data_IF_284926628659
#
_entry.id   IF_284926628659
#
_cell.length_a   1.000
_cell.length_b   1.000
_cell.length_c   1.000
_cell.angle_alpha   90.00
_cell.angle_beta   90.00
_cell.angle_gamma   90.00
#
_symmetry.space_group_name_H-M   'P 1'
#
loop_
_entity.id
_entity.type
_entity.pdbx_description
1 polymer ?
#
# COMPACT_ATOMS: atom_id res chain seq x y z
N UNK A 1 9.94 -45.27 -9.13
CA UNK A 1 9.07 -43.93 -9.04
C UNK A 1 10.64 -43.11 -9.24
N UNK A 2 10.16 -42.21 -10.25
CA UNK A 2 11.25 -41.31 -10.80
C UNK A 2 11.06 -40.21 -9.97
N UNK A 3 12.31 -39.64 -9.88
CA UNK A 3 12.28 -38.60 -8.38
C UNK A 3 12.00 -37.14 -8.95
N UNK A 4 11.54 -36.94 -10.28
CA UNK A 4 10.96 -35.51 -10.69
C UNK A 4 9.42 -35.31 -10.22
N UNK A 5 8.98 -36.65 -9.52
CA UNK A 5 7.22 -36.38 -9.39
C UNK A 5 7.14 -35.54 -7.84
N UNK A 6 8.45 -35.83 -7.08
CA UNK A 6 8.50 -35.38 -5.48
C UNK A 6 8.59 -33.47 -5.42
N UNK A 7 8.84 -33.08 -6.52
CA UNK A 7 8.64 -31.83 -6.27
C UNK A 7 7.89 -31.02 -7.13
N UNK A 8 7.68 -29.77 -6.79
CA UNK A 8 6.49 -28.88 -7.79
C UNK A 8 7.25 -28.24 -8.67
N UNK A 9 6.62 -27.51 -10.00
CA UNK A 9 7.34 -26.78 -10.53
C UNK A 9 7.62 -25.93 -10.02
N UNK A 10 7.54 -25.18 -8.77
CA UNK A 10 8.55 -24.26 -8.27
C UNK A 10 9.35 -24.65 -6.87
N UNK A 11 9.88 -26.38 -7.35
CA UNK A 11 11.12 -26.94 -6.43
C UNK A 11 10.51 -27.03 -5.18
N UNK A 12 8.96 -26.82 -4.99
CA UNK A 12 8.96 -27.64 -3.18
C UNK A 12 8.71 -28.90 -3.60
N UNK A 13 9.45 -29.61 -2.52
CA UNK A 13 9.10 -30.93 -1.82
C UNK A 13 7.64 -31.17 -1.68
N UNK A 14 7.20 -31.75 -2.20
CA UNK A 14 5.33 -32.96 -2.31
C UNK A 14 5.59 -33.86 -2.13
N UNK A 15 6.24 -34.19 -1.78
CA UNK A 15 6.29 -35.91 -1.52
C UNK A 15 6.05 -36.46 -0.32
N UNK A 16 5.66 -37.70 0.51
CA UNK A 16 5.56 -38.45 1.69
C UNK A 16 6.71 -37.82 2.02
N UNK A 17 5.94 -37.30 3.77
CA UNK A 17 6.51 -36.93 5.00
C UNK A 17 8.08 -37.49 4.99
N UNK A 18 9.06 -37.02 4.99
CA UNK A 18 10.33 -37.71 5.63
C UNK A 18 10.14 -37.83 6.69
N UNK A 19 10.47 -39.54 7.27
CA UNK A 19 10.61 -39.52 8.97
C UNK A 19 12.28 -38.50 9.31
N UNK A 20 11.73 -37.38 9.85
CA UNK A 20 12.40 -36.58 10.20
C UNK A 20 13.33 -37.59 11.39
N UNK A 21 14.47 -37.19 11.17
CA UNK A 21 15.38 -37.65 11.75
C UNK A 21 15.46 -37.00 13.10
N UNK A 22 14.91 -37.46 14.35
CA UNK A 22 14.73 -36.92 15.49
C UNK A 22 16.11 -37.35 16.42
N UNK A 23 17.14 -36.36 16.60
CA UNK A 23 18.07 -36.48 17.76
C UNK A 23 18.77 -35.52 17.81
N UNK A 24 17.96 -34.44 18.63
CA UNK A 24 18.64 -33.56 19.68
C UNK A 24 18.05 -32.18 20.31
N UNK A 25 17.13 -32.46 21.42
CA UNK A 25 16.13 -31.08 21.84
C UNK A 25 16.88 -30.89 22.87
N UNK A 26 17.39 -29.99 23.48
CA UNK A 26 16.90 -29.21 24.63
C UNK A 26 17.26 -27.49 24.65
N UNK A 27 15.81 -27.11 25.76
CA UNK A 27 15.60 -25.59 25.96
C UNK A 27 14.65 -25.03 25.25
N UNK A 28 13.35 -25.10 25.84
CA UNK A 28 12.40 -24.92 25.33
C UNK A 28 11.43 -24.62 26.88
N UNK A 29 11.61 -23.71 27.67
CA UNK A 29 10.72 -23.35 28.73
C UNK A 29 11.53 -23.14 30.14
N UNK A 30 10.92 -21.31 30.95
CA UNK A 30 9.77 -21.14 31.70
C UNK A 30 10.25 -19.84 32.01
N UNK A 31 9.52 -18.69 32.22
CA UNK A 31 9.42 -17.47 33.40
C UNK A 31 9.79 -16.73 33.52
N UNK A 32 8.66 -15.76 33.85
CA UNK A 32 8.97 -14.70 34.17
C UNK A 32 9.79 -14.03 35.40
N UNK A 33 10.39 -12.98 35.68
CA UNK A 33 11.08 -11.98 36.95
C UNK A 33 11.64 -12.21 37.60
N UNK A 34 12.49 -12.02 38.28
CA UNK A 34 12.55 -11.44 39.85
C UNK A 34 14.33 -10.54 40.00
N UNK A 35 14.22 -9.65 41.13
CA UNK A 35 15.01 -8.71 41.88
C UNK A 35 16.21 -8.96 41.50
N UNK A 36 16.91 -7.45 41.51
CA UNK A 36 17.59 -6.92 42.57
C UNK A 36 18.46 -7.67 43.77
N UNK A 37 19.61 -7.62 43.45
CA UNK A 37 20.20 -8.16 44.66
C UNK A 37 21.52 -7.17 44.88
N UNK A 38 22.15 -6.92 45.61
CA UNK A 38 24.06 -6.19 45.78
C UNK A 38 24.38 -7.19 46.13
N UNK A 39 25.55 -7.05 45.82
CA UNK A 39 26.55 -7.23 46.47
C UNK A 39 27.79 -6.54 46.11
N UNK A 40 28.04 -5.90 47.17
CA UNK A 40 29.28 -4.97 47.30
C UNK A 40 30.33 -6.09 47.90
N UNK A 41 31.81 -5.60 47.04
CA UNK A 41 32.93 -6.49 47.12
C UNK A 41 34.06 -5.59 46.78
N UNK A 42 34.18 -4.29 48.02
CA UNK A 42 35.42 -3.68 48.82
C UNK A 42 36.67 -4.36 48.19
N UNK A 43 37.39 -3.94 47.64
CA UNK A 43 38.98 -4.45 47.73
C UNK A 43 39.41 -3.14 47.76
N UNK A 44 40.19 -2.71 49.09
CA UNK A 44 40.78 -1.40 49.31
C UNK A 44 42.37 -2.18 48.67
N UNK A 45 42.95 -0.51 48.13
CA UNK A 45 44.40 -0.35 48.15
C UNK A 45 44.93 0.79 48.01
N UNK A 46 45.34 1.52 49.21
CA UNK A 46 45.33 3.18 48.73
C UNK A 46 47.27 2.89 48.90
N UNK A 47 47.55 4.21 48.34
CA UNK A 47 48.84 4.65 48.38
C UNK A 47 49.67 5.24 47.18
N UNK A 48 49.98 6.18 46.24
CA UNK A 48 50.24 7.21 47.41
C UNK A 48 50.04 8.25 46.14
N UNK A 49 50.03 9.89 46.79
CA UNK A 49 49.83 11.06 45.77
C UNK A 49 51.40 12.00 45.28
N UNK A 50 51.69 12.20 44.27
CA UNK A 50 52.53 13.29 44.15
C UNK A 50 52.47 13.79 43.23
N UNK A 51 52.41 15.18 43.43
CA UNK A 51 51.71 16.22 42.19
C UNK A 51 53.47 16.71 41.62
N UNK A 52 53.62 16.95 40.49
CA UNK A 52 55.09 17.53 39.88
C UNK A 52 54.51 18.08 38.49
N UNK A 53 54.27 18.92 38.41
CA UNK A 53 53.85 19.83 37.21
C UNK A 53 55.30 19.84 36.41
N UNK A 54 54.91 19.89 34.77
CA UNK A 54 55.77 20.36 33.76
C UNK A 54 55.67 19.31 32.48
N UNK A 55 55.51 20.71 31.38
CA UNK A 55 55.53 21.04 30.84
C UNK A 55 55.50 20.12 29.14
N UNK A 56 54.16 21.03 28.14
CA UNK A 56 54.38 20.93 26.51
C UNK A 56 54.90 19.90 26.14
N UNK A 57 55.23 18.93 25.68
CA UNK A 57 56.15 17.83 24.51
C UNK A 57 54.78 17.74 23.53
N UNK A 58 54.68 18.79 22.42
CA UNK A 58 53.93 18.30 21.27
C UNK A 58 54.26 17.47 20.78
N UNK A 59 53.13 16.60 20.70
CA UNK A 59 53.07 14.96 20.51
C UNK A 59 52.93 15.06 18.66
N UNK A 60 54.21 14.73 17.98
CA UNK A 60 54.17 14.91 16.51
C UNK A 60 53.16 13.98 15.87
N UNK A 61 52.23 14.18 15.07
CA UNK A 61 51.15 13.95 14.41
C UNK A 61 52.11 13.14 13.74
N UNK A 62 52.86 12.60 12.93
CA UNK A 62 53.65 12.11 12.33
C UNK A 62 53.28 10.45 12.30
N UNK A 63 52.32 10.03 12.86
CA UNK A 63 52.10 8.89 13.21
C UNK A 63 50.42 8.36 12.86
N UNK A 64 49.69 9.01 12.12
CA UNK A 64 48.49 8.43 12.36
C UNK A 64 48.14 6.77 11.41
N UNK A 65 49.22 5.94 11.43
CA UNK A 65 49.42 5.02 10.56
C UNK A 65 48.63 3.43 10.92
N UNK A 66 48.47 3.43 12.41
CA UNK A 66 47.76 2.53 13.16
C UNK A 66 46.98 2.71 14.06
N UNK A 67 45.83 4.02 13.66
CA UNK A 67 44.55 4.13 14.22
C UNK A 67 44.08 2.66 14.15
N UNK A 68 43.39 2.47 15.36
CA UNK A 68 42.67 1.29 15.66
C UNK A 68 41.11 1.67 15.09
N UNK A 69 40.41 1.03 14.51
CA UNK A 69 38.89 1.00 14.19
C UNK A 69 38.23 0.11 14.79
N UNK A 70 37.12 0.94 15.25
CA UNK A 70 36.21 0.35 16.27
C UNK A 70 35.33 -0.65 15.07
N UNK A 71 35.18 -1.90 15.97
CA UNK A 71 34.55 -3.00 15.30
C UNK A 71 32.77 -2.52 14.39
N UNK A 72 32.24 -1.36 15.36
CA UNK A 72 31.42 -0.75 14.79
C UNK A 72 31.29 -0.23 13.34
N UNK A 73 32.82 0.60 13.31
CA UNK A 73 33.38 1.50 12.01
C UNK A 73 34.15 1.09 10.62
N UNK A 74 33.73 -0.64 11.03
CA UNK A 74 34.58 -1.60 10.03
C UNK A 74 33.92 -1.71 8.92
N UNK A 75 34.27 -0.85 8.13
CA UNK A 75 33.90 -0.98 6.41
C UNK A 75 34.16 -2.50 6.16
N UNK A 76 33.20 -3.09 5.76
CA UNK A 76 34.16 -4.53 5.34
C UNK A 76 34.18 -4.79 3.45
N UNK A 77 33.11 -3.65 3.10
CA UNK A 77 33.05 -3.20 1.46
C UNK A 77 33.77 -2.25 1.03
N UNK A 78 34.04 -1.40 -0.36
CA UNK A 78 34.54 -0.89 -0.80
C UNK A 78 32.98 0.21 -0.80
N UNK A 79 33.06 1.46 -1.35
CA UNK A 79 31.87 2.13 -1.94
C UNK A 79 31.71 2.08 -3.34
N UNK A 80 30.13 1.84 -3.60
CA UNK A 80 30.10 2.02 -4.96
C UNK A 80 30.43 3.00 -5.71
N UNK A 81 31.02 4.43 -6.04
CA UNK A 81 31.66 5.31 -6.34
C UNK A 81 33.07 4.63 -6.77
N UNK A 82 33.71 3.89 -6.02
CA UNK A 82 35.16 3.35 -5.90
C UNK A 82 34.74 1.95 -6.95
N UNK A 83 34.02 1.48 -7.06
CA UNK A 83 33.60 0.11 -7.70
C UNK A 83 33.33 0.96 -8.98
N UNK A 84 32.77 1.33 -9.10
CA UNK A 84 32.02 1.42 -10.95
C UNK A 84 32.47 2.64 -11.49
N UNK A 85 33.29 3.85 -10.52
CA UNK A 85 33.88 5.05 -11.20
C UNK A 85 32.93 6.21 -11.48
N UNK A 86 33.16 7.48 -12.12
CA UNK A 86 32.15 8.86 -11.47
C UNK A 86 30.94 8.56 -12.73
N UNK A 87 31.32 8.10 -13.73
CA UNK A 87 30.37 8.08 -14.91
C UNK A 87 29.52 7.09 -14.81
N UNK A 88 29.24 6.81 -13.42
CA UNK A 88 28.05 5.59 -13.53
C UNK A 88 27.26 6.36 -12.39
N UNK A 89 25.44 6.47 -12.77
CA UNK A 89 25.17 7.15 -11.56
C UNK A 89 24.68 5.32 -10.70
N UNK A 90 24.98 5.53 -9.42
CA UNK A 90 24.76 4.82 -8.50
C UNK A 90 23.58 5.31 -7.53
N UNK A 91 22.01 4.12 -8.01
CA UNK A 91 20.74 4.86 -6.56
C UNK A 91 21.19 3.72 -5.99
N UNK A 92 20.74 4.28 -4.72
CA UNK A 92 20.16 3.19 -3.66
C UNK A 92 18.65 3.50 -3.43
N UNK A 93 17.81 2.53 -3.55
CA UNK A 93 16.42 2.96 -3.19
C UNK A 93 15.93 1.49 -2.16
N UNK A 94 15.87 2.23 -0.77
CA UNK A 94 15.22 0.98 0.12
C UNK A 94 13.77 1.32 -0.05
N UNK A 95 13.28 1.79 -0.16
CA UNK A 95 11.85 2.15 -0.39
C UNK A 95 11.03 2.26 -1.43
N UNK A 96 9.69 1.41 -1.62
CA UNK A 96 9.23 1.90 -3.08
C UNK A 96 8.48 3.35 -3.04
N UNK A 97 8.58 3.72 -4.22
CA UNK A 97 8.17 5.31 -4.70
C UNK A 97 6.74 5.10 -5.00
N UNK A 98 5.52 4.06 -5.03
CA UNK A 98 4.35 4.12 -5.15
C UNK A 98 3.61 3.15 -4.25
N UNK A 99 2.50 3.47 -3.70
CA UNK A 99 2.45 2.63 -2.59
C UNK A 99 1.26 1.24 -2.99
N UNK A 100 1.39 0.60 -2.52
CA UNK A 100 0.75 -0.51 -2.97
C UNK A 100 -1.35 -0.75 -3.20
N UNK A 101 -1.73 0.14 -2.82
CA UNK A 101 -2.84 0.58 -2.80
C UNK A 101 -2.99 1.52 -4.38
N UNK A 102 -1.89 1.94 -4.65
CA UNK A 102 -2.21 2.79 -6.26
C UNK A 102 -1.69 2.18 -7.41
N UNK A 103 -2.46 1.26 -8.55
CA UNK A 103 -2.13 0.45 -9.76
C UNK A 103 -0.87 1.10 -10.48
N UNK A 104 -0.19 0.14 -10.79
CA UNK A 104 1.07 0.64 -12.01
C UNK A 104 0.25 1.12 -12.96
N UNK A 105 -0.85 0.61 -13.81
CA UNK A 105 -1.64 1.13 -14.26
C UNK A 105 -2.98 1.37 -14.18
N UNK A 106 -3.24 2.84 -14.06
CA UNK A 106 -4.38 3.03 -13.81
C UNK A 106 -5.70 2.71 -14.62
N UNK A 107 -6.70 2.03 -14.12
CA UNK A 107 -7.92 1.69 -14.93
C UNK A 107 -8.81 3.12 -15.11
N UNK A 108 -9.24 3.01 -16.32
CA UNK A 108 -10.13 3.88 -16.76
C UNK A 108 -11.66 4.15 -15.97
N UNK A 109 -11.19 5.49 -15.40
CA UNK A 109 -12.44 5.74 -14.20
C UNK A 109 -13.71 6.70 -15.44
N UNK A 110 -14.66 6.07 -15.23
CA UNK A 110 -15.78 6.97 -15.74
C UNK A 110 -16.72 7.28 -14.37
N UNK A 111 -16.73 8.77 -14.55
CA UNK A 111 -16.93 9.49 -13.20
C UNK A 111 -18.65 9.98 -13.34
N UNK A 112 -19.79 9.08 -13.88
CA UNK A 112 -20.76 8.79 -13.84
C UNK A 112 -21.82 9.35 -12.76
N UNK A 113 -21.76 10.24 -12.07
CA UNK A 113 -22.65 10.86 -10.96
C UNK A 113 -24.23 10.90 -11.18
N UNK A 114 -24.83 10.71 -12.11
CA UNK A 114 -25.98 11.23 -12.57
C UNK A 114 -26.56 10.06 -13.61
N UNK A 115 -27.88 9.38 -13.18
CA UNK A 115 -28.11 8.65 -14.36
C UNK A 115 -28.62 9.25 -15.58
N UNK A 116 -27.49 9.79 -16.63
CA UNK A 116 -28.07 10.76 -18.07
C UNK A 116 -28.14 9.44 -18.88
N UNK A 117 -28.84 9.16 -19.45
CA UNK A 117 -29.11 7.97 -21.07
C UNK A 117 -28.39 9.40 -22.06
N UNK A 118 -27.40 8.58 -23.15
CA UNK A 118 -27.04 9.63 -23.95
C UNK A 118 -27.41 9.59 -25.36
N UNK A 119 -28.43 8.34 -25.07
CA UNK A 119 -28.93 8.44 -26.39
C UNK A 119 -30.34 8.19 -26.15
N UNK A 120 -31.27 8.79 -27.13
CA UNK A 120 -32.83 9.21 -27.19
C UNK A 120 -33.59 8.17 -27.57
N UNK A 121 -34.21 8.08 -26.73
CA UNK A 121 -35.31 6.19 -26.61
C UNK A 121 -36.32 6.57 -27.44
N UNK A 122 -36.78 5.27 -27.90
CA UNK A 122 -37.84 5.72 -28.98
C UNK A 122 -39.56 5.77 -28.64
N UNK A 123 -39.83 7.16 -28.75
CA UNK A 123 -41.32 7.76 -28.40
C UNK A 123 -42.41 7.06 -28.96
N UNK A 124 -43.26 7.20 -28.29
CA UNK A 124 -44.56 6.84 -29.29
C UNK A 124 -45.06 8.36 -30.36
N UNK A 125 -44.52 9.49 -30.11
CA UNK A 125 -44.58 10.27 -31.03
C UNK A 125 -43.38 10.62 -32.07
N UNK A 126 -43.43 11.73 -32.91
CA UNK A 126 -41.95 11.47 -33.64
C UNK A 126 -41.47 12.77 -33.01
N UNK A 127 -40.14 13.19 -33.00
CA UNK A 127 -39.57 14.24 -32.59
C UNK A 127 -39.49 15.46 -33.24
N UNK A 128 -39.93 15.66 -34.43
CA UNK A 128 -40.40 16.49 -35.05
C UNK A 128 -41.96 17.25 -34.43
N UNK A 129 -42.84 17.07 -34.20
CA UNK A 129 -44.15 16.66 -33.94
C UNK A 129 -43.73 17.20 -32.60
N UNK A 130 -42.86 17.06 -32.10
CA UNK A 130 -42.82 17.98 -30.63
C UNK A 130 -42.14 19.14 -30.91
N UNK A 131 -41.17 19.39 -32.05
CA UNK A 131 -40.91 21.04 -31.91
C UNK A 131 -42.04 21.78 -32.50
N UNK A 132 -42.50 21.30 -33.58
CA UNK A 132 -43.48 21.71 -34.00
C UNK A 132 -44.70 22.76 -33.24
N UNK A 133 -44.79 21.48 -32.11
CA UNK A 133 -45.83 21.99 -30.57
C UNK A 133 -45.12 23.08 -30.26
N UNK A 134 -43.71 22.88 -29.84
CA UNK A 134 -42.70 24.33 -29.08
C UNK A 134 -42.91 25.45 -29.58
N UNK A 135 -43.23 25.67 -31.38
CA UNK A 135 -43.69 27.21 -31.92
C UNK A 135 -44.92 27.67 -31.29
N UNK A 136 -45.58 26.62 -30.97
CA UNK A 136 -47.15 27.37 -30.50
C UNK A 136 -47.86 27.01 -29.18
N UNK A 137 -47.35 28.19 -28.69
CA UNK A 137 -46.97 28.55 -26.87
C UNK A 137 -48.19 28.57 -26.37
N UNK A 138 -49.82 28.30 -27.16
CA UNK A 138 -51.45 28.45 -26.58
C UNK A 138 -51.12 26.43 -26.63
N UNK A 139 -50.89 25.84 -27.03
CA UNK A 139 -50.73 24.60 -26.94
C UNK A 139 -49.58 23.86 -25.88
N UNK A 140 -48.52 24.68 -25.27
CA UNK A 140 -47.77 24.29 -24.49
C UNK A 140 -48.22 24.46 -22.80
N UNK A 141 -48.18 23.47 -21.97
CA UNK A 141 -48.59 23.96 -20.58
C UNK A 141 -47.24 23.70 -20.00
N UNK A 142 -46.83 24.41 -19.30
CA UNK A 142 -45.74 24.26 -18.03
C UNK A 142 -46.20 24.13 -16.79
N UNK A 143 -46.24 22.94 -16.58
CA UNK A 143 -47.11 22.37 -15.05
C UNK A 143 -45.62 22.06 -13.63
N UNK A 144 -45.41 22.16 -12.61
CA UNK A 144 -45.20 21.73 -11.74
C UNK A 144 -45.54 20.51 -10.46
N UNK A 145 -44.95 19.20 -10.73
CA UNK A 145 -45.93 18.17 -9.59
C UNK A 145 -44.98 17.97 -8.19
N UNK A 146 -45.65 18.90 -7.38
CA UNK A 146 -45.62 19.29 -5.63
C UNK A 146 -46.41 18.91 -4.98
N UNK A 147 -45.90 18.20 -3.90
CA UNK A 147 -46.59 17.59 -2.92
C UNK A 147 -45.56 16.88 -1.61
N UNK A 148 -45.82 16.16 -1.09
CA UNK A 148 -45.42 15.65 0.53
C UNK A 148 -44.26 14.49 0.12
N UNK A 149 -43.44 14.30 1.04
CA UNK A 149 -42.20 13.25 1.00
C UNK A 149 -43.70 11.66 0.58
N UNK A 150 -42.50 11.02 -0.34
CA UNK A 150 -42.97 9.64 -0.72
C UNK A 150 -44.81 9.72 -1.30
N UNK A 151 -45.21 11.08 -1.20
CA UNK A 151 -46.39 10.92 -1.98
C UNK A 151 -46.35 10.38 -3.60
N UNK A 152 -45.71 9.43 -4.14
CA UNK A 152 -45.57 9.60 -5.63
C UNK A 152 -45.26 9.63 -6.72
N UNK A 153 -45.06 11.22 -6.12
CA UNK A 153 -44.67 12.29 -7.24
C UNK A 153 -43.97 11.69 -8.69
N UNK A 154 -42.72 11.18 -8.01
CA UNK A 154 -41.32 10.37 -8.76
C UNK A 154 -42.44 9.51 -9.92
N UNK A 155 -43.22 8.45 -8.71
CA UNK A 155 -43.73 7.13 -9.82
C UNK A 155 -44.98 7.67 -10.83
N UNK A 156 -45.54 8.50 -10.42
CA UNK A 156 -46.41 9.56 -11.33
C UNK A 156 -45.96 9.95 -12.60
N UNK A 157 -44.33 10.73 -12.47
CA UNK A 157 -43.56 11.09 -13.70
C UNK A 157 -43.39 9.44 -14.70
N UNK A 158 -42.70 8.82 -14.18
CA UNK A 158 -42.77 7.73 -14.51
C UNK A 158 -43.91 7.00 -15.31
N UNK A 159 -44.98 6.96 -14.70
CA UNK A 159 -46.19 6.68 -15.36
C UNK A 159 -46.44 7.17 -16.90
N UNK A 160 -46.06 8.50 -16.85
CA UNK A 160 -46.48 9.00 -18.19
C UNK A 160 -45.36 9.26 -18.76
N UNK A 161 -44.17 8.43 -18.75
CA UNK A 161 -42.83 8.58 -19.42
C UNK A 161 -42.72 7.33 -19.90
N UNK A 162 -43.46 5.97 -19.39
CA UNK A 162 -44.12 4.50 -19.55
C UNK A 162 -44.88 4.55 -21.09
N UNK A 163 -45.98 5.75 -20.77
CA UNK A 163 -46.81 5.59 -21.96
C UNK A 163 -46.44 6.71 -22.97
N UNK A 164 -45.40 7.16 -23.00
CA UNK A 164 -44.69 7.83 -24.10
C UNK A 164 -43.69 7.44 -24.38
N UNK A 165 -42.95 6.49 -23.77
CA UNK A 165 -41.65 5.17 -23.97
C UNK A 165 -42.01 4.09 -24.07
N UNK A 166 -42.58 2.97 -24.74
CA UNK A 166 -43.15 1.86 -25.02
C UNK A 166 -41.72 1.00 -24.85
N UNK A 167 -40.48 1.19 -25.11
CA UNK A 167 -39.47 0.54 -24.87
C UNK A 167 -38.69 0.66 -23.87
N UNK A 168 -38.78 2.00 -23.46
CA UNK A 168 -38.00 1.83 -21.36
C UNK A 168 -38.52 0.95 -20.37
N UNK A 169 -39.17 -0.20 -20.70
CA UNK A 169 -39.75 -0.91 -19.84
C UNK A 169 -38.32 -1.17 -18.84
N UNK A 170 -39.55 -1.50 -17.75
CA UNK A 170 -37.99 -1.51 -16.45
C UNK A 170 -37.39 -3.14 -16.86
N UNK A 171 -36.27 -3.20 -16.76
CA UNK A 171 -35.42 -4.03 -16.72
C UNK A 171 -35.58 -5.14 -15.94
N UNK A 172 -36.36 -5.22 -14.99
CA UNK A 172 -37.04 -5.68 -13.83
C UNK A 172 -37.79 -7.23 -14.18
N UNK A 173 -37.97 -7.24 -15.22
CA UNK A 173 -38.83 -8.50 -15.77
C UNK A 173 -38.64 -9.12 -16.55
N UNK A 174 -37.38 -9.58 -16.57
CA UNK A 174 -36.51 -10.64 -17.55
C UNK A 174 -36.03 -11.45 -16.31
N UNK A 175 -36.55 -11.88 -15.71
CA UNK A 175 -36.18 -13.61 -15.20
C UNK A 175 -36.92 -14.98 -16.08
#
# INVERSE_FOLDING_TARGET
>A
MDQADLYDQFGNYTGPELESDEEEDDDQQNGYRHELENVDQTSDMEDDGDDARGEDEAIDVSNLSTAVVLHEDKKYYPSALELYGPDVETVVQEEDTQALTEPIIAPVKKHKFSFVEQEIPETTYELEYLADLMDSPELVRNVAICGHLHHGKTTFCDALIEQTHPYLASTENKE
#
